data_IF_157595331522
#
_entry.id   IF_157595331522
#
_cell.length_a   1.000
_cell.length_b   1.000
_cell.length_c   1.000
_cell.angle_alpha   90.00
_cell.angle_beta   90.00
_cell.angle_gamma   90.00
#
_symmetry.space_group_name_H-M   'P 1'
#
loop_
_entity.id
_entity.type
_entity.pdbx_description
1 polymer ?
#
# COMPACT_ATOMS: atom_id res chain seq x y z
N UNK A 1 1.35 -21.73 0.66
CA UNK A 1 0.53 -20.44 1.17
C UNK A 1 0.55 -19.67 0.37
N UNK A 2 -0.93 -19.23 -0.01
CA UNK A 2 -0.94 -18.25 -1.19
C UNK A 2 -1.07 -17.04 -1.00
N UNK A 3 -0.62 -15.38 -1.81
CA UNK A 3 -1.00 -14.14 -1.38
C UNK A 3 -2.47 -13.90 -1.20
N UNK A 4 -3.07 -14.44 -1.37
CA UNK A 4 -4.66 -14.12 -1.24
C UNK A 4 -5.06 -13.95 -0.04
N UNK A 5 -4.64 -15.33 0.68
CA UNK A 5 -4.52 -15.28 2.23
C UNK A 5 -4.36 -14.59 3.09
N UNK A 6 -3.39 -13.89 2.71
CA UNK A 6 -3.02 -12.24 3.60
C UNK A 6 -3.48 -11.30 3.23
N UNK A 7 -3.80 -11.24 2.01
CA UNK A 7 -4.83 -10.11 1.75
C UNK A 7 -6.64 -10.47 2.35
N UNK A 8 -6.60 -11.90 2.48
CA UNK A 8 -7.94 -11.84 3.19
C UNK A 8 -7.68 -11.59 4.98
N UNK A 9 -6.55 -12.17 5.57
CA UNK A 9 -6.56 -11.40 6.66
C UNK A 9 -6.16 -10.00 7.05
N UNK A 10 -5.24 -9.40 5.81
CA UNK A 10 -5.42 -8.02 6.10
C UNK A 10 -7.04 -7.51 5.91
N UNK A 11 -7.67 -8.04 5.61
CA UNK A 11 -9.49 -7.64 5.52
C UNK A 11 -9.97 -8.14 6.78
N UNK A 12 -9.78 -9.01 6.92
CA UNK A 12 -10.87 -9.84 8.17
C UNK A 12 -9.83 -8.88 9.22
N UNK A 13 -8.93 -8.39 9.12
CA UNK A 13 -8.22 -7.70 10.62
C UNK A 13 -9.37 -6.32 10.96
N UNK A 14 -10.42 -6.05 10.15
CA UNK A 14 -11.80 -4.81 9.99
C UNK A 14 -10.57 -3.30 9.69
N UNK A 15 -9.10 -3.31 9.78
CA UNK A 15 -8.83 -2.49 9.61
C UNK A 15 -8.89 -1.46 8.34
N UNK A 16 -8.43 -2.56 7.33
CA UNK A 16 -8.25 -2.44 5.94
C UNK A 16 -9.47 -2.70 4.86
N UNK A 17 -10.22 -2.19 4.25
CA UNK A 17 -10.75 -2.32 3.36
C UNK A 17 -10.64 -2.97 2.12
N UNK A 18 -9.19 -2.69 1.17
CA UNK A 18 -8.80 -2.92 0.42
C UNK A 18 -7.37 -3.44 1.03
N UNK A 19 -7.02 -4.49 -0.13
CA UNK A 19 -5.28 -4.82 0.22
C UNK A 19 -4.77 -5.01 -0.91
N UNK A 20 -3.13 -4.31 -1.99
CA UNK A 20 -2.76 -4.96 -3.26
C UNK A 20 -1.02 -5.24 -2.69
N UNK A 21 -0.43 -6.35 -3.40
CA UNK A 21 0.56 -6.65 -2.96
C UNK A 21 1.25 -6.80 -4.77
N UNK A 22 2.34 -5.81 -4.89
CA UNK A 22 3.02 -5.55 -5.83
C UNK A 22 4.44 -5.68 -6.11
N UNK A 23 5.05 -5.94 -6.97
CA UNK A 23 6.57 -6.33 -6.85
C UNK A 23 7.11 -4.71 -7.38
N UNK A 24 8.78 -4.87 -7.22
CA UNK A 24 9.21 -3.60 -7.30
C UNK A 24 9.56 -3.31 -8.56
N UNK A 25 9.08 -4.78 -9.87
CA UNK A 25 9.24 -4.33 -10.87
C UNK A 25 7.81 -3.97 -11.36
N UNK A 26 6.39 -3.57 -10.64
CA UNK A 26 5.81 -2.68 -11.21
C UNK A 26 4.54 -3.92 -11.28
N UNK A 27 4.44 -5.06 -11.16
CA UNK A 27 4.01 -6.49 -11.45
C UNK A 27 2.99 -6.98 -10.17
N UNK A 28 1.86 -6.86 -10.35
CA UNK A 28 0.82 -6.85 -9.44
C UNK A 28 0.46 -8.08 -8.69
N UNK A 29 0.80 -8.84 -7.72
CA UNK A 29 1.27 -10.13 -7.59
C UNK A 29 -0.19 -10.68 -6.79
N UNK A 30 -0.74 -9.82 -6.19
CA UNK A 30 -2.21 -10.03 -5.73
C UNK A 30 -2.83 -8.61 -5.12
N UNK A 31 -3.89 -8.77 -5.45
CA UNK A 31 -4.96 -7.54 -5.40
C UNK A 31 -6.58 -7.83 -4.71
N UNK A 32 -6.84 -7.16 -4.27
CA UNK A 32 -8.48 -7.03 -3.28
C UNK A 32 -9.42 -6.97 -4.70
N UNK A 33 -10.40 -7.15 -4.84
CA UNK A 33 -11.33 -6.65 -5.80
C UNK A 33 -11.54 -5.22 -5.81
N UNK A 34 -11.35 -4.41 -5.04
CA UNK A 34 -11.77 -3.09 -5.05
C UNK A 34 -10.81 -2.33 -5.71
N UNK A 35 -9.24 -2.82 -5.80
CA UNK A 35 -7.96 -1.85 -6.27
C UNK A 35 -7.52 -2.41 -7.24
N UNK A 36 -7.14 -1.34 -8.29
CA UNK A 36 -6.39 -2.11 -9.79
C UNK A 36 -5.73 -0.94 -9.60
N UNK A 37 -4.64 -1.32 -9.02
CA UNK A 37 -2.75 -0.60 -9.55
C UNK A 37 -3.10 -0.71 -10.63
N UNK A 38 -2.61 0.74 -11.69
CA UNK A 38 -1.89 0.41 -12.78
C UNK A 38 -0.05 0.50 -12.49
N UNK A 39 0.45 -0.61 -13.80
CA UNK A 39 1.69 -0.61 -13.59
C UNK A 39 2.57 0.39 -13.34
N UNK A 40 2.03 1.41 -14.04
CA UNK A 40 2.81 2.88 -14.09
C UNK A 40 2.17 3.91 -13.11
N UNK A 41 1.43 3.54 -12.05
CA UNK A 41 1.12 4.10 -10.90
C UNK A 41 2.01 3.24 -10.08
N UNK A 42 1.97 1.95 -9.85
CA UNK A 42 2.96 1.03 -9.27
C UNK A 42 4.68 1.77 -9.45
N UNK A 43 4.76 1.99 -10.27
CA UNK A 43 6.22 2.28 -10.92
C UNK A 43 6.86 3.53 -10.15
N UNK A 44 5.27 4.86 -10.20
CA UNK A 44 5.60 5.75 -9.92
C UNK A 44 5.82 5.78 -8.83
N UNK A 45 4.67 5.60 -7.34
CA UNK A 45 5.08 4.57 -6.34
C UNK A 45 6.60 4.23 -5.72
N UNK A 46 6.78 3.33 -6.52
CA UNK A 46 8.07 2.88 -6.33
C UNK A 46 9.42 3.33 -6.80
N UNK A 47 9.41 4.41 -7.41
CA UNK A 47 10.07 5.89 -7.74
C UNK A 47 10.28 6.58 -6.78
N UNK A 48 9.05 7.22 -5.85
CA UNK A 48 8.65 8.20 -5.27
C UNK A 48 9.55 7.21 -3.63
N UNK A 49 9.42 5.94 -3.43
CA UNK A 49 10.01 5.63 -2.49
C UNK A 49 11.70 6.20 -2.37
N UNK A 50 12.13 6.46 -3.86
CA UNK A 50 13.46 6.84 -3.37
C UNK A 50 13.63 8.40 -3.62
N UNK A 51 12.40 9.42 -4.43
CA UNK A 51 12.05 10.69 -4.57
C UNK A 51 10.63 10.86 -4.08
N UNK A 52 10.17 11.41 -2.74
CA UNK A 52 9.00 11.45 -2.08
C UNK A 52 8.52 12.63 -2.67
N UNK A 53 9.49 13.33 -3.27
CA UNK A 53 9.01 15.07 -4.01
C UNK A 53 7.90 14.46 -4.70
N UNK A 54 8.26 13.49 -5.60
CA UNK A 54 7.60 13.09 -6.51
C UNK A 54 5.71 13.17 -6.47
N UNK A 55 5.68 12.01 -5.58
CA UNK A 55 4.11 12.05 -5.13
C UNK A 55 3.39 13.06 -3.84
N UNK A 56 4.73 13.95 -3.10
CA UNK A 56 4.16 15.55 -2.39
C UNK A 56 4.22 16.37 -3.57
N UNK A 57 4.27 16.43 -5.30
CA UNK A 57 3.91 17.56 -5.80
C UNK A 57 2.64 16.76 -6.80
N UNK A 58 2.82 15.60 -6.93
CA UNK A 58 1.32 14.89 -7.83
C UNK A 58 0.84 14.18 -6.96
N UNK A 59 1.02 14.00 -5.79
CA UNK A 59 -0.14 13.20 -4.98
C UNK A 59 0.06 11.42 -5.24
N UNK A 60 -0.89 10.57 -4.54
CA UNK A 60 -0.37 9.31 -4.77
C UNK A 60 -1.70 8.71 -5.58
N UNK A 61 -1.23 7.92 -7.13
CA UNK A 61 -2.64 7.81 -7.98
C UNK A 61 -2.81 5.87 -7.94
N UNK A 62 -3.65 5.86 -7.33
CA UNK A 62 -3.75 4.32 -7.35
C UNK A 62 -5.41 3.84 -7.67
N UNK A 63 -5.73 3.17 -8.85
CA UNK A 63 -6.78 2.28 -9.69
C UNK A 63 -7.29 3.66 -10.00
N UNK A 64 -6.81 4.97 -10.87
CA UNK A 64 -7.49 6.21 -11.17
C UNK A 64 -7.86 7.06 -10.01
N UNK A 65 -8.02 6.86 -8.91
CA UNK A 65 -7.94 7.51 -7.74
C UNK A 65 -6.78 8.11 -7.09
N UNK A 66 -6.67 9.45 -7.15
CA UNK A 66 -5.82 10.31 -6.10
C UNK A 66 -6.22 9.96 -4.97
N UNK A 67 -4.97 10.35 -4.59
CA UNK A 67 -4.71 9.87 -2.73
C UNK A 67 -3.43 11.72 -2.53
N UNK A 68 -4.21 12.12 -1.51
CA UNK A 68 -3.42 13.20 -1.13
C UNK A 68 -2.41 12.67 -0.42
N UNK A 69 -0.64 12.97 -0.45
CA UNK A 69 0.41 12.55 0.33
C UNK A 69 0.49 13.23 1.23
N UNK A 70 0.82 12.21 2.30
CA UNK A 70 0.39 12.92 3.98
C UNK A 70 2.27 12.70 4.71
N UNK A 71 2.54 12.13 4.25
CA UNK A 71 4.06 11.38 4.78
C UNK A 71 4.54 10.41 4.18
N UNK A 72 5.95 10.56 4.09
CA UNK A 72 6.84 9.37 3.48
C UNK A 72 7.47 8.94 4.94
N UNK A 73 8.42 7.89 4.93
CA UNK A 73 9.12 7.54 5.93
C UNK A 73 10.29 6.62 4.64
N UNK A 74 11.38 6.44 4.85
CA UNK A 74 12.37 5.38 3.86
C UNK A 74 11.72 3.97 3.44
N UNK A 75 10.79 3.35 4.45
CA UNK A 75 10.33 2.18 3.82
C UNK A 75 8.16 2.50 4.22
N UNK A 76 7.84 3.25 4.48
CA UNK A 76 6.41 3.83 4.41
C UNK A 76 6.13 4.98 3.80
N UNK A 77 4.79 4.91 3.26
CA UNK A 77 4.52 6.05 2.60
C UNK A 77 2.98 6.20 3.37
N UNK A 78 2.03 7.07 3.28
CA UNK A 78 0.99 7.27 3.83
C UNK A 78 -0.09 8.62 3.15
N UNK A 79 -1.07 8.55 2.49
CA UNK A 79 -1.39 9.15 1.89
C UNK A 79 -2.85 9.15 1.66
N UNK A 80 -3.67 10.09 2.16
CA UNK A 80 -5.18 10.25 2.50
C UNK A 80 -6.24 10.77 1.33
N UNK A 81 -7.33 10.62 0.86
CA UNK A 81 -8.70 10.77 0.28
C UNK A 81 -9.46 11.15 1.10
N UNK A 82 -9.74 12.32 1.01
CA UNK A 82 -11.12 12.81 2.22
C UNK A 82 -10.85 11.89 3.32
N UNK A 83 -12.41 11.18 3.48
CA UNK A 83 -12.49 9.73 4.70
C UNK A 83 -11.74 8.95 4.45
N UNK A 84 -11.30 8.75 3.35
CA UNK A 84 -10.27 7.24 2.88
C UNK A 84 -9.16 7.48 3.40
N UNK A 85 -8.63 6.55 3.06
CA UNK A 85 -6.70 6.96 3.19
C UNK A 85 -6.26 5.59 2.88
N UNK A 86 -4.96 5.62 2.69
CA UNK A 86 -4.03 4.13 2.19
C UNK A 86 -2.46 4.54 2.62
N UNK A 87 -2.50 2.88 3.28
CA UNK A 87 -0.82 3.38 4.19
C UNK A 87 0.01 2.47 3.10
N UNK A 88 1.46 2.49 2.73
CA UNK A 88 2.33 1.71 1.44
C UNK A 88 3.20 1.40 2.10
N UNK A 89 3.81 0.50 2.18
CA UNK A 89 4.82 -0.24 2.84
C UNK A 89 5.72 -0.39 1.90
N UNK A 90 7.18 -0.61 1.65
CA UNK A 90 7.71 -1.45 0.81
C UNK A 90 8.78 -1.76 1.90
N UNK A 91 8.60 -3.12 1.04
CA UNK A 91 9.20 -4.46 1.66
C UNK A 91 10.82 -5.00 0.68
N UNK A 92 11.55 -5.82 0.72
CA UNK A 92 12.91 -5.75 -0.32
C UNK A 92 12.67 -6.45 -1.33
N UNK A 93 11.71 -6.93 -1.66
CA UNK A 93 11.27 -7.29 -3.31
C UNK A 93 10.22 -7.30 -3.88
N UNK A 94 9.10 -6.30 -2.97
CA UNK A 94 8.03 -6.34 -3.08
C UNK A 94 7.06 -4.65 -2.39
N UNK A 95 6.73 -4.58 -3.00
CA UNK A 95 5.43 -3.23 -2.01
C UNK A 95 4.06 -3.56 -1.79
N UNK A 96 3.37 -3.34 -0.37
CA UNK A 96 2.62 -3.87 0.19
C UNK A 96 1.70 -1.62 0.23
N UNK A 97 -0.15 -2.56 -0.82
CA UNK A 97 -0.87 -1.53 -0.58
C UNK A 97 -1.94 -1.55 0.60
N UNK A 98 -2.24 -1.04 1.48
CA UNK A 98 -3.13 -1.14 2.53
C UNK A 98 -4.36 -0.12 2.13
N UNK A 99 -5.66 -0.05 1.87
CA UNK A 99 -6.59 0.82 1.76
C UNK A 99 -7.48 0.87 3.20
N UNK A 100 -7.65 1.92 4.00
CA UNK A 100 -8.98 2.16 4.63
C UNK A 100 -10.14 3.11 4.19
N UNK A 101 -11.30 2.55 4.76
CA UNK A 101 -12.59 3.68 4.39
C UNK A 101 -12.51 4.53 5.86
N UNK A 102 -13.63 5.10 5.83
CA UNK A 102 -14.13 6.18 6.98
C UNK A 102 -14.55 5.40 7.89
N UNK A 103 -14.14 5.32 9.48
CA UNK A 103 -14.31 4.74 10.48
C UNK A 103 -13.46 4.02 10.98
N UNK A 104 -12.52 3.58 9.82
CA UNK A 104 -11.25 3.29 10.28
C UNK A 104 -9.91 4.11 10.91
N UNK A 105 -9.43 3.70 12.08
CA UNK A 105 -8.10 4.33 12.53
C UNK A 105 -6.74 4.25 11.56
N UNK A 106 -6.07 4.68 11.39
CA UNK A 106 -4.84 4.97 10.31
C UNK A 106 -3.96 4.51 10.77
N UNK A 107 -3.74 4.54 12.14
CA UNK A 107 -2.63 4.30 13.29
C UNK A 107 -2.87 2.40 12.94
N UNK A 108 -3.82 1.70 13.28
CA UNK A 108 -3.78 0.47 13.08
C UNK A 108 -3.50 0.03 11.48
N UNK A 109 -4.38 0.67 10.60
CA UNK A 109 -4.08 0.14 9.19
C UNK A 109 -2.61 -0.18 9.00
N UNK A 110 -1.82 0.82 9.26
CA UNK A 110 -0.05 1.52 9.51
C UNK A 110 0.61 0.13 9.98
N UNK A 111 -0.31 -0.15 11.52
CA UNK A 111 0.65 -1.52 11.83
C UNK A 111 0.45 -2.77 11.33
N UNK A 112 -1.07 -3.01 10.82
CA UNK A 112 -1.37 -4.12 10.24
C UNK A 112 -0.57 -4.34 9.03
N UNK A 113 0.07 -3.08 7.76
CA UNK A 113 0.71 -3.48 7.11
C UNK A 113 2.26 -3.15 7.05
N UNK A 114 2.34 -2.88 8.37
CA UNK A 114 4.21 -2.71 8.89
C UNK A 114 4.43 -4.46 9.15
N UNK A 115 3.19 -5.17 10.00
CA UNK A 115 3.41 -6.22 10.69
C UNK A 115 3.39 -7.41 8.92
N UNK A 116 2.54 -7.15 8.07
CA UNK A 116 2.63 -8.15 6.77
C UNK A 116 3.85 -7.64 5.89
N UNK A 117 4.90 -6.23 6.04
CA UNK A 117 5.67 -5.98 5.17
C UNK A 117 6.91 -6.90 6.01
N UNK A 118 6.81 -6.91 7.62
CA UNK A 118 7.74 -7.58 8.42
C UNK A 118 8.08 -9.06 7.76
N UNK A 119 6.59 -9.51 8.33
CA UNK A 119 6.40 -10.89 7.41
C UNK A 119 7.08 -11.41 6.74
N UNK A 120 7.04 -10.53 5.51
CA UNK A 120 7.42 -10.38 3.96
C UNK A 120 9.27 -10.28 4.04
N UNK A 121 9.45 -9.45 5.07
CA UNK A 121 10.96 -9.22 4.60
C UNK A 121 11.92 -10.44 5.42
N UNK A 122 11.49 -10.83 6.31
CA UNK A 122 11.51 -12.31 7.24
C UNK A 122 11.42 -13.44 6.82
N UNK A 123 10.59 -13.38 5.25
CA UNK A 123 10.81 -14.37 4.17
C UNK A 123 11.71 -14.54 3.32
N UNK A 124 12.39 -13.72 3.58
CA UNK A 124 13.35 -13.08 2.27
C UNK A 124 12.36 -12.50 0.74
N UNK A 125 11.26 -12.04 0.72
CA UNK A 125 10.33 -11.23 -0.45
C UNK A 125 10.68 -9.86 0.02
#
# INVERSE_FOLDING_TARGET
MSWAAYITSMKSSSTLSEACIAGLDGNVWAKSDGINPSPQELQTIIQAFNNADILRQNGVHLGGQKYFFLQSDDSQIQAKKATSGVSIAKANTCILIGLYKDGQVPGNCRKTVDAMRDYLVQNKY
#
